data_IF_260294360240
#
_entry.id   IF_260294360240
#
_cell.length_a   1.000
_cell.length_b   1.000
_cell.length_c   1.000
_cell.angle_alpha   90.00
_cell.angle_beta   90.00
_cell.angle_gamma   90.00
#
_symmetry.space_group_name_H-M   'P 1'
#
loop_
_entity.id
_entity.type
_entity.pdbx_description
1 polymer ?
#
# COMPACT_ATOMS: atom_id res chain seq x y z
N UNK A 1 8.80 1.87 10.68
CA UNK A 1 9.30 1.75 9.66
C UNK A 1 8.60 1.37 9.04
N UNK A 2 8.77 0.79 7.58
CA UNK A 2 7.89 0.31 6.58
C UNK A 2 8.85 -0.88 5.45
N UNK A 3 8.31 -1.86 5.51
CA UNK A 3 9.29 -3.35 5.16
C UNK A 3 9.02 -3.30 4.05
N UNK A 4 9.65 -3.61 2.79
CA UNK A 4 9.33 -3.79 1.45
C UNK A 4 10.31 -4.74 0.73
N UNK A 5 10.24 -5.31 -0.63
CA UNK A 5 11.24 -5.85 -1.78
C UNK A 5 12.01 -4.46 -1.81
N UNK A 6 11.02 -3.64 -2.46
CA UNK A 6 11.64 -2.49 -3.39
C UNK A 6 10.57 -2.89 -4.99
N UNK A 7 11.03 -2.50 -5.85
CA UNK A 7 10.65 -2.30 -7.58
C UNK A 7 11.39 -3.86 -7.74
N UNK A 8 11.05 -4.99 -8.49
CA UNK A 8 11.90 -5.30 -9.26
C UNK A 8 12.94 -4.73 -9.92
N UNK A 9 14.43 -5.04 -10.29
CA UNK A 9 15.33 -4.48 -11.10
C UNK A 9 14.79 -3.65 -12.53
N UNK A 10 14.26 -4.51 -12.86
CA UNK A 10 13.01 -4.66 -14.54
C UNK A 10 12.66 -3.01 -14.48
N UNK A 11 12.18 -2.61 -13.35
CA UNK A 11 11.04 -1.15 -13.31
C UNK A 11 12.21 -0.07 -13.39
N UNK A 12 13.34 -0.27 -13.04
CA UNK A 12 14.59 0.79 -12.46
C UNK A 12 15.57 1.03 -13.86
N UNK A 13 16.05 2.27 -13.03
CA UNK A 13 16.90 2.89 -14.10
C UNK A 13 18.62 1.94 -14.45
N UNK A 14 18.84 0.36 -13.73
CA UNK A 14 19.65 -0.53 -14.16
C UNK A 14 19.05 -1.90 -14.19
N UNK A 15 19.05 -2.02 -15.67
CA UNK A 15 18.65 -2.99 -16.23
C UNK A 15 19.81 -4.20 -15.90
N UNK A 16 20.90 -4.42 -15.77
CA UNK A 16 21.89 -5.38 -15.02
C UNK A 16 22.26 -5.89 -13.47
N UNK A 17 20.56 -5.10 -12.79
CA UNK A 17 20.93 -5.11 -11.58
C UNK A 17 20.39 -6.96 -11.12
N UNK A 18 20.76 -7.73 -10.55
CA UNK A 18 20.80 -8.42 -9.94
C UNK A 18 19.58 -8.44 -8.49
N UNK A 19 18.33 -8.99 -8.73
CA UNK A 19 17.32 -9.53 -7.38
C UNK A 19 18.07 -10.53 -6.06
N UNK A 20 19.47 -10.25 -5.36
CA UNK A 20 19.84 -10.89 -4.79
C UNK A 20 19.20 -10.87 -3.36
N UNK A 21 18.34 -10.89 -2.86
CA UNK A 21 17.95 -10.59 -1.51
C UNK A 21 18.43 -11.72 -0.83
N UNK A 22 18.94 -11.71 0.64
CA UNK A 22 19.30 -12.42 1.31
C UNK A 22 18.18 -13.21 2.12
N UNK A 23 17.02 -11.83 2.47
CA UNK A 23 16.25 -12.04 3.37
C UNK A 23 14.50 -11.64 2.25
N UNK A 24 14.14 -12.41 2.25
CA UNK A 24 12.21 -11.74 2.34
C UNK A 24 11.94 -10.84 3.07
N UNK A 25 11.34 -10.02 2.96
CA UNK A 25 10.36 -8.63 3.80
C UNK A 25 10.09 -9.40 5.11
N UNK A 26 9.26 -10.57 4.79
CA UNK A 26 8.39 -11.00 5.93
C UNK A 26 10.00 -11.54 7.21
N UNK A 27 11.11 -12.01 6.40
CA UNK A 27 12.34 -12.19 7.23
C UNK A 27 12.88 -11.10 8.04
N UNK A 28 12.89 -10.00 7.28
CA UNK A 28 13.24 -8.49 8.37
C UNK A 28 12.74 -8.40 9.03
N UNK A 29 10.86 -7.97 8.98
CA UNK A 29 10.22 -7.57 10.05
C UNK A 29 10.52 -9.14 11.49
N UNK A 30 11.05 -10.14 11.01
CA UNK A 30 11.05 -10.96 11.87
C UNK A 30 11.98 -10.30 13.01
N UNK A 31 13.05 -10.20 12.21
CA UNK A 31 14.56 -9.63 12.50
C UNK A 31 14.36 -8.40 13.35
N UNK A 32 13.40 -7.28 13.23
CA UNK A 32 13.38 -6.47 13.79
C UNK A 32 12.78 -6.42 14.80
N UNK A 33 11.59 -7.46 14.51
CA UNK A 33 10.64 -7.42 15.86
C UNK A 33 10.77 -8.45 16.64
N UNK A 34 11.22 -9.64 16.45
CA UNK A 34 12.30 -10.65 17.39
C UNK A 34 13.28 -10.40 18.32
N UNK A 35 14.11 -9.67 17.32
CA UNK A 35 16.01 -9.68 17.46
C UNK A 35 15.97 -7.91 18.07
N UNK A 36 16.07 -7.26 17.13
CA UNK A 36 16.83 -5.53 16.87
C UNK A 36 15.87 -5.27 18.26
N UNK A 37 14.20 -5.31 18.26
CA UNK A 37 13.75 -4.51 19.12
C UNK A 37 13.73 -5.17 20.78
N UNK A 38 14.53 -6.22 20.77
CA UNK A 38 15.15 -6.82 22.02
C UNK A 38 16.66 -7.16 22.43
N UNK A 39 17.03 -6.01 21.57
CA UNK A 39 18.93 -5.35 21.78
C UNK A 39 19.83 -6.75 21.59
N UNK A 40 19.32 -7.92 20.13
CA UNK A 40 20.07 -8.90 19.92
C UNK A 40 20.15 -8.61 18.67
N UNK A 41 21.15 -9.09 17.53
CA UNK A 41 21.59 -9.05 16.61
C UNK A 41 21.03 -11.05 16.30
N UNK A 42 21.06 -11.37 14.56
CA UNK A 42 20.65 -12.33 13.82
C UNK A 42 21.42 -13.58 14.45
N UNK A 43 22.88 -12.90 15.31
CA UNK A 43 23.52 -14.30 15.66
C UNK A 43 23.28 -14.56 17.51
N UNK A 44 22.59 -13.44 17.72
CA UNK A 44 22.46 -13.40 19.00
C UNK A 44 23.08 -12.03 19.99
N UNK A 45 24.15 -11.89 19.21
CA UNK A 45 24.87 -10.75 20.20
C UNK A 45 24.39 -9.96 20.58
N UNK A 46 24.49 -8.78 21.37
CA UNK A 46 24.60 -7.63 21.91
C UNK A 46 24.65 -6.23 20.81
N UNK A 47 23.07 -5.81 20.54
CA UNK A 47 23.68 -4.71 19.61
C UNK A 47 23.71 -3.43 20.27
N UNK A 48 23.42 -3.40 21.96
CA UNK A 48 23.72 -2.64 22.31
C UNK A 48 22.37 -2.13 22.93
N UNK A 49 21.81 -0.84 22.75
CA UNK A 49 20.77 -0.15 23.12
C UNK A 49 19.18 -0.83 22.06
N UNK A 50 18.11 -1.74 22.65
CA UNK A 50 17.22 -1.87 21.59
C UNK A 50 16.89 -1.10 20.55
N UNK A 51 16.46 -1.47 19.68
CA UNK A 51 15.74 -0.69 18.84
C UNK A 51 13.88 -0.67 18.92
N UNK A 52 13.61 0.55 18.93
CA UNK A 52 12.06 0.59 19.18
C UNK A 52 11.38 0.46 17.99
N UNK A 53 11.51 0.01 16.74
CA UNK A 53 10.74 0.42 15.46
C UNK A 53 9.42 -0.44 15.68
N UNK A 54 8.71 0.38 15.20
CA UNK A 54 6.86 0.09 14.87
C UNK A 54 6.89 -0.11 13.12
N UNK A 55 7.20 -1.65 13.14
CA UNK A 55 6.86 -2.06 11.99
C UNK A 55 5.81 -2.29 11.16
N UNK A 56 5.73 -1.91 9.37
CA UNK A 56 4.48 -1.89 8.59
C UNK A 56 4.92 -2.60 7.49
N UNK A 57 3.71 -3.31 7.04
CA UNK A 57 4.16 -4.06 6.00
C UNK A 57 3.03 -3.81 4.81
N UNK A 58 3.69 -4.05 3.48
CA UNK A 58 2.78 -3.76 2.25
C UNK A 58 1.61 -4.65 2.20
N UNK A 59 0.55 -4.24 1.57
CA UNK A 59 -0.76 -5.27 1.40
C UNK A 59 -1.49 -4.68 0.22
N UNK A 60 -1.73 -6.12 -0.18
CA UNK A 60 -2.40 -6.00 -1.82
C UNK A 60 -3.98 -6.12 -1.87
N UNK A 61 -4.82 -5.63 -1.55
CA UNK A 61 -6.12 -5.95 -1.33
C UNK A 61 -6.97 -6.55 -2.80
N UNK A 62 -6.26 -6.34 -3.95
CA UNK A 62 -6.61 -6.73 -5.09
C UNK A 62 -5.53 -7.83 -5.95
N UNK A 63 -5.02 -8.64 -4.92
CA UNK A 63 -4.28 -9.79 -5.73
C UNK A 63 -5.04 -10.49 -6.93
N UNK A 64 -4.35 -10.69 -8.01
CA UNK A 64 -4.85 -12.26 -8.58
C UNK A 64 -5.22 -13.65 -7.84
N UNK A 65 -4.09 -14.00 -6.36
CA UNK A 65 -4.52 -15.06 -5.84
C UNK A 65 -4.65 -14.09 -4.58
N UNK A 66 -6.24 -14.07 -3.98
CA UNK A 66 -6.35 -13.45 -2.53
C UNK A 66 -6.12 -14.79 -1.51
N UNK A 67 -5.97 -16.05 -1.74
CA UNK A 67 -5.34 -17.29 -0.41
C UNK A 67 -4.26 -17.43 -0.16
N UNK A 68 -3.76 -16.73 -1.61
CA UNK A 68 -1.87 -16.43 -1.46
C UNK A 68 -1.72 -14.99 -0.93
N UNK A 69 -2.03 -14.20 -0.69
CA UNK A 69 -1.89 -12.74 -0.50
C UNK A 69 -2.47 -12.95 1.30
N UNK A 70 -4.00 -13.95 1.46
CA UNK A 70 -3.64 -13.74 3.20
C UNK A 70 -2.51 -14.56 3.59
N UNK A 71 -2.40 -15.65 3.27
CA UNK A 71 -1.30 -16.48 3.47
C UNK A 71 -0.07 -15.56 3.70
N UNK A 72 0.68 -14.73 2.88
CA UNK A 72 1.51 -13.83 3.09
C UNK A 72 1.10 -12.77 4.07
N UNK A 73 -0.08 -12.53 3.88
CA UNK A 73 -0.57 -11.47 5.75
C UNK A 73 -0.47 -11.70 6.96
N UNK A 74 -0.90 -13.46 7.37
CA UNK A 74 -0.95 -13.70 8.40
C UNK A 74 0.76 -14.23 8.46
N UNK A 75 1.66 -14.31 7.83
CA UNK A 75 3.08 -14.39 7.92
C UNK A 75 3.82 -13.02 8.06
N UNK A 76 3.59 -12.09 7.75
CA UNK A 76 3.93 -10.74 8.04
C UNK A 76 3.44 -10.51 9.14
N UNK A 77 2.08 -10.56 9.41
CA UNK A 77 1.69 -10.42 11.35
C UNK A 77 2.36 -11.47 12.13
N UNK A 78 2.57 -12.44 11.95
CA UNK A 78 3.44 -13.63 12.86
C UNK A 78 4.66 -13.08 13.59
N UNK A 79 5.48 -12.40 11.84
CA UNK A 79 6.33 -11.91 12.26
C UNK A 79 6.56 -10.26 12.70
N UNK A 80 5.59 -9.91 13.70
CA UNK A 80 5.85 -8.87 14.02
C UNK A 80 5.01 -7.35 12.89
N UNK A 81 4.70 -7.55 12.06
CA UNK A 81 4.06 -6.58 11.46
C UNK A 81 2.84 -5.59 12.48
N UNK A 82 2.90 -4.50 12.34
CA UNK A 82 2.30 -4.00 13.36
C UNK A 82 1.11 -2.88 13.10
N UNK A 83 1.10 -2.48 11.34
CA UNK A 83 -0.07 -1.96 10.59
C UNK A 83 0.71 -2.03 9.04
N UNK A 84 -0.56 -1.80 7.99
CA UNK A 84 -0.38 -2.34 6.90
C UNK A 84 -0.29 -0.82 6.12
N UNK A 85 -0.01 -0.72 4.89
CA UNK A 85 0.29 0.16 3.71
C UNK A 85 -0.94 -1.18 2.71
N UNK A 86 -1.77 -0.32 2.23
CA UNK A 86 -1.63 -1.20 0.67
C UNK A 86 -1.39 0.14 -0.62
N UNK A 87 -1.39 -0.97 -1.63
CA UNK A 87 -1.62 -0.05 -2.45
C UNK A 87 -2.87 1.18 -3.35
N UNK A 88 -2.75 2.05 -4.05
CA UNK A 88 -3.61 2.58 -3.92
C UNK A 88 -4.87 1.87 -4.50
N UNK A 89 -5.84 2.37 -3.77
CA UNK A 89 -7.45 2.00 -4.09
C UNK A 89 -8.56 2.56 -4.70
N UNK A 90 -8.72 2.17 -5.88
CA UNK A 90 -9.84 2.85 -6.92
C UNK A 90 -11.09 2.01 -7.09
N UNK A 91 -11.37 0.65 -5.96
CA UNK A 91 -12.14 -0.32 -6.31
C UNK A 91 -12.11 -0.41 -4.11
N UNK A 92 -12.72 0.55 -3.59
CA UNK A 92 -13.23 0.48 -2.34
C UNK A 92 -13.84 -1.23 -1.99
N UNK A 93 -14.92 -1.18 -2.56
CA UNK A 93 -15.79 -2.56 -2.52
C UNK A 93 -15.06 -3.52 -3.09
N UNK A 94 -14.04 -3.63 -3.93
CA UNK A 94 -13.29 -5.17 -3.80
C UNK A 94 -12.59 -5.10 -2.79
N UNK A 95 -11.77 -4.40 -2.57
CA UNK A 95 -10.82 -4.02 -1.58
C UNK A 95 -11.38 -4.44 -0.05
N UNK A 96 -12.46 -4.10 0.12
CA UNK A 96 -13.37 -4.64 1.39
C UNK A 96 -13.76 -5.84 1.56
N UNK A 97 -14.33 -6.39 0.09
CA UNK A 97 -13.94 -8.06 0.24
C UNK A 97 -13.34 -8.93 0.59
N UNK A 98 -11.62 -8.20 0.29
CA UNK A 98 -10.61 -9.08 0.84
C UNK A 98 -10.44 -8.92 2.21
N UNK A 99 -10.46 -8.32 3.10
CA UNK A 99 -10.79 -8.28 4.06
C UNK A 99 -11.74 -8.94 5.22
N UNK A 100 -13.15 -9.08 4.37
CA UNK A 100 -14.08 -10.09 4.51
C UNK A 100 -14.04 -11.44 4.34
N UNK A 101 -13.12 -11.73 3.17
CA UNK A 101 -12.39 -13.07 2.94
C UNK A 101 -11.67 -13.44 3.90
N UNK A 102 -10.73 -12.57 4.52
CA UNK A 102 -9.80 -12.78 5.66
C UNK A 102 -10.38 -13.25 7.18
N UNK A 103 -11.15 -12.12 6.99
CA UNK A 103 -12.16 -12.28 8.63
C UNK A 103 -13.36 -13.78 8.00
N UNK A 104 -13.54 -13.90 7.41
CA UNK A 104 -14.34 -15.64 7.26
C UNK A 104 -13.28 -16.65 7.91
N UNK A 105 -12.23 -16.34 7.67
CA UNK A 105 -11.41 -17.55 8.15
C UNK A 105 -9.91 -17.66 9.34
N UNK A 106 -10.27 -16.10 9.52
CA UNK A 106 -9.32 -16.22 10.94
C UNK A 106 -9.65 -15.00 11.77
N UNK A 107 -10.82 -14.34 11.76
CA UNK A 107 -11.51 -13.12 12.66
C UNK A 107 -10.59 -12.28 11.70
N UNK A 108 -12.02 -10.86 12.44
CA UNK A 108 -11.64 -9.75 12.27
C UNK A 108 -9.57 -9.24 11.95
N UNK A 109 -9.43 -8.14 10.91
CA UNK A 109 -7.97 -7.76 10.51
C UNK A 109 -7.92 -6.86 12.23
N UNK A 110 -7.03 -7.21 13.23
CA UNK A 110 -6.84 -6.41 14.28
C UNK A 110 -5.76 -4.82 13.91
N UNK A 111 -4.67 -5.68 13.01
CA UNK A 111 -3.69 -4.90 12.43
C UNK A 111 -4.45 -3.87 11.79
N UNK A 112 -3.86 -2.07 11.79
CA UNK A 112 -4.81 -0.96 11.34
C UNK A 112 -4.39 -0.80 9.86
N UNK A 113 -5.25 -0.75 9.19
CA UNK A 113 -4.67 -0.54 7.33
C UNK A 113 -4.62 0.83 7.17
N UNK A 114 -3.69 1.42 6.47
CA UNK A 114 -3.98 2.77 5.96
C UNK A 114 -4.00 2.28 4.83
N UNK A 115 -4.49 2.90 3.92
CA UNK A 115 -5.69 2.58 2.56
C UNK A 115 -4.85 3.86 2.00
N UNK A 116 -4.15 3.25 0.70
CA UNK A 116 -3.30 4.25 -0.22
C UNK A 116 -4.35 4.86 -1.11
N UNK A 117 -3.93 6.38 -1.15
CA UNK A 117 -4.74 7.50 -2.17
C UNK A 117 -3.74 8.34 -3.28
N UNK A 118 -4.00 7.98 -4.31
CA UNK A 118 -3.01 8.94 -5.64
C UNK A 118 -3.86 9.31 -6.42
N UNK A 119 -3.78 10.70 -6.14
CA UNK A 119 -5.02 11.73 -7.39
C UNK A 119 -4.31 11.25 -8.31
N UNK A 120 -5.20 10.96 -9.31
CA UNK A 120 -5.47 11.13 -10.93
C UNK A 120 -4.98 12.25 -11.44
N UNK A 121 -4.14 12.11 -12.53
CA UNK A 121 -3.83 13.48 -13.07
C UNK A 121 -4.15 14.13 -14.57
N UNK A 122 -4.16 12.57 -15.18
CA UNK A 122 -4.44 12.64 -16.38
C UNK A 122 -4.54 11.32 -16.90
N UNK A 123 -4.67 11.48 -18.02
CA UNK A 123 -5.30 9.89 -19.39
C UNK A 123 -3.73 9.31 -19.08
N UNK A 124 -2.76 9.69 -19.29
CA UNK A 124 -1.67 9.10 -19.35
C UNK A 124 -1.34 8.68 -18.34
N UNK A 125 -1.45 9.34 -17.20
CA UNK A 125 -1.19 9.11 -15.54
C UNK A 125 -2.01 7.42 -15.15
N UNK A 126 -3.14 7.42 -15.59
CA UNK A 126 -3.90 6.37 -15.07
C UNK A 126 -3.64 6.01 -16.21
N UNK A 127 -3.53 5.46 -17.33
CA UNK A 127 -2.84 4.36 -18.08
C UNK A 127 -1.86 3.67 -18.10
N UNK A 128 -0.45 4.73 -17.16
CA UNK A 128 0.59 3.99 -16.67
C UNK A 128 0.16 3.43 -15.65
N UNK A 129 -0.14 3.98 -14.54
CA UNK A 129 -0.45 3.33 -13.06
C UNK A 129 -1.53 2.15 -13.35
N UNK A 130 -2.27 1.96 -14.45
CA UNK A 130 -3.33 0.72 -14.61
C UNK A 130 -2.44 -0.60 -15.30
N UNK A 131 -1.64 -0.24 -16.06
CA UNK A 131 -0.60 -0.90 -17.01
C UNK A 131 0.33 -1.65 -17.08
N UNK A 132 1.20 -0.58 -16.16
CA UNK A 132 2.65 -0.57 -15.62
C UNK A 132 2.99 -1.05 -14.40
N UNK A 133 1.66 -0.45 -13.56
CA UNK A 133 2.12 -0.89 -12.12
C UNK A 133 1.33 -1.98 -11.43
N UNK A 134 1.99 -2.61 -11.21
CA UNK A 134 1.48 -4.32 -10.53
C UNK A 134 0.70 -3.83 -9.18
N UNK A 135 -0.74 -4.55 -9.59
CA UNK A 135 -1.91 -4.42 -8.34
C UNK A 135 -2.78 -3.08 -8.07
N UNK A 136 -2.26 -2.05 -9.34
CA UNK A 136 -3.15 -1.10 -9.38
C UNK A 136 -4.24 -1.26 -10.82
N UNK A 137 -5.61 -1.51 -10.19
CA UNK A 137 -6.42 -1.99 -11.09
C UNK A 137 -7.11 -0.52 -10.78
N UNK A 138 -7.33 0.45 -12.36
CA UNK A 138 -8.27 1.62 -12.64
C UNK A 138 -9.24 1.34 -13.16
N UNK A 139 -10.82 1.09 -12.56
CA UNK A 139 -12.39 0.99 -13.27
C UNK A 139 -12.18 1.67 -14.71
N UNK A 140 -12.73 1.40 -15.34
CA UNK A 140 -13.41 1.64 -16.87
C UNK A 140 -13.58 3.70 -16.80
N UNK A 141 -14.74 3.24 -15.57
CA UNK A 141 -15.69 4.72 -15.51
C UNK A 141 -14.99 5.71 -14.67
N UNK A 142 -13.46 5.30 -14.08
CA UNK A 142 -12.75 6.29 -13.86
C UNK A 142 -12.04 6.48 -14.48
N UNK A 143 -11.14 5.78 -15.07
CA UNK A 143 -10.39 6.04 -16.61
C UNK A 143 -11.54 7.35 -17.42
N UNK A 144 -12.89 6.69 -17.38
CA UNK A 144 -13.48 7.90 -18.75
C UNK A 144 -13.98 9.06 -17.78
N UNK A 145 -13.98 9.20 -16.69
CA UNK A 145 -14.39 10.60 -16.42
C UNK A 145 -12.87 11.56 -15.88
N UNK A 146 -11.88 10.51 -16.14
CA UNK A 146 -10.37 11.20 -16.43
C UNK A 146 -10.37 12.14 -17.64
N UNK A 147 -10.23 10.94 -18.84
CA UNK A 147 -10.40 11.35 -20.47
C UNK A 147 -11.70 12.73 -20.48
N UNK A 148 -12.79 12.43 -20.22
CA UNK A 148 -13.73 13.49 -20.54
C UNK A 148 -13.40 14.90 -20.02
N UNK A 149 -12.98 14.80 -18.83
CA UNK A 149 -12.39 15.98 -17.90
C UNK A 149 -11.17 16.61 -18.90
N UNK A 150 -10.62 16.43 -19.93
CA UNK A 150 -9.67 16.80 -20.36
C UNK A 150 -8.46 17.67 -20.04
N UNK A 151 -8.39 19.50 -19.78
CA UNK A 151 -7.49 19.98 -19.56
C UNK A 151 -7.54 19.77 -17.55
N UNK A 152 -9.24 19.16 -17.52
CA UNK A 152 -10.05 19.59 -15.88
C UNK A 152 -9.24 17.77 -15.45
N UNK A 153 -8.56 17.56 -15.79
CA UNK A 153 -8.39 16.12 -15.30
C UNK A 153 -7.38 15.92 -13.78
N UNK A 154 -7.07 16.83 -13.24
CA UNK A 154 -6.01 16.91 -12.29
C UNK A 154 -7.27 17.72 -11.29
N UNK A 155 -8.28 18.21 -11.23
CA UNK A 155 -9.47 18.37 -10.35
C UNK A 155 -10.05 17.22 -10.61
N UNK A 156 -10.61 16.61 -11.67
CA UNK A 156 -11.44 15.39 -11.58
C UNK A 156 -10.75 14.45 -10.59
N UNK A 157 -9.49 14.07 -10.78
CA UNK A 157 -8.55 13.18 -10.10
C UNK A 157 -8.59 13.64 -8.39
N UNK A 158 -8.99 14.92 -7.90
CA UNK A 158 -9.21 15.30 -6.46
C UNK A 158 -11.00 14.89 -5.88
N UNK A 159 -11.62 14.90 -7.23
CA UNK A 159 -13.13 14.47 -6.72
C UNK A 159 -13.20 13.40 -6.84
N UNK A 160 -12.52 12.25 -7.51
CA UNK A 160 -12.44 11.29 -7.58
C UNK A 160 -11.48 10.61 -6.16
N UNK A 161 -10.64 11.49 -5.86
CA UNK A 161 -9.89 11.00 -5.08
C UNK A 161 -10.91 10.69 -3.22
N UNK A 162 -11.21 12.13 -3.04
CA UNK A 162 -12.48 12.48 -2.12
C UNK A 162 -13.51 10.98 -1.99
N UNK A 163 -14.32 10.64 -3.47
CA UNK A 163 -15.49 10.10 -3.24
C UNK A 163 -14.41 8.31 -3.19
N UNK A 164 -13.23 8.27 -3.22
CA UNK A 164 -12.77 6.73 -3.16
C UNK A 164 -12.41 7.41 -1.21
N UNK A 165 -12.15 8.12 -0.42
CA UNK A 165 -12.11 8.02 0.83
C UNK A 165 -12.73 8.15 1.26
N UNK A 166 -14.82 8.52 0.86
CA UNK A 166 -15.79 8.45 1.93
C UNK A 166 -15.85 7.16 1.97
N UNK A 167 -15.34 6.48 1.03
CA UNK A 167 -16.10 5.21 0.83
C UNK A 167 -14.87 3.97 2.03
N UNK A 168 -13.81 4.68 1.68
CA UNK A 168 -12.60 3.64 2.44
C UNK A 168 -12.93 3.78 4.03
N UNK A 169 -13.53 5.19 4.49
CA UNK A 169 -13.54 5.64 5.91
C UNK A 169 -14.54 4.53 6.68
N UNK A 170 -15.11 3.88 5.84
CA UNK A 170 -15.93 3.37 6.66
C UNK A 170 -15.65 1.42 6.90
N UNK A 171 -14.19 1.33 6.62
CA UNK A 171 -13.40 0.28 7.13
C UNK A 171 -11.98 0.30 7.06
N UNK A 172 -11.35 1.29 6.73
CA UNK A 172 -9.69 1.77 6.80
C UNK A 172 -9.58 2.37 7.97
N UNK A 173 -8.69 1.60 8.98
CA UNK A 173 -7.79 3.10 10.20
C UNK A 173 -7.58 4.53 9.69
N UNK A 174 -6.95 4.54 8.59
CA UNK A 174 -6.29 5.45 7.88
C UNK A 174 -6.25 5.98 6.53
N UNK A 175 -5.81 6.64 5.61
CA UNK A 175 -5.52 6.98 4.37
C UNK A 175 -3.88 7.64 4.67
N UNK A 176 -3.29 7.32 3.51
CA UNK A 176 -2.07 8.19 3.25
C UNK A 176 -2.02 8.46 1.47
N UNK A 177 -1.43 9.42 1.69
CA UNK A 177 -2.25 10.44 0.18
C UNK A 177 -0.44 10.49 -0.40
N UNK A 178 -0.62 9.92 -1.57
CA UNK A 178 0.41 10.15 -2.66
C UNK A 178 0.39 11.35 -3.69
N UNK A 179 1.08 12.73 -3.37
CA UNK A 179 1.07 13.41 -4.51
C UNK A 179 0.90 13.59 -6.05
N UNK A 180 0.57 13.13 -6.59
CA UNK A 180 0.99 12.93 -8.17
C UNK A 180 1.77 14.21 -8.47
N UNK A 181 3.39 13.50 -9.29
CA UNK A 181 4.07 14.62 -9.57
C UNK A 181 4.24 15.86 -9.14
N UNK A 182 4.66 15.45 -7.26
CA UNK A 182 5.05 16.94 -6.66
C UNK A 182 3.74 17.89 -6.23
N UNK A 183 2.67 17.60 -6.95
CA UNK A 183 1.38 18.72 -6.73
C UNK A 183 0.72 18.35 -5.44
N UNK A 184 1.19 18.89 -4.32
CA UNK A 184 1.02 19.39 -2.79
C UNK A 184 -0.51 19.94 -2.84
N UNK A 185 -0.49 20.85 -3.85
CA UNK A 185 -2.14 21.65 -3.74
C UNK A 185 -2.83 21.38 -3.38
N UNK A 186 -3.15 20.02 -4.65
CA UNK A 186 -3.86 19.02 -5.21
C UNK A 186 -4.37 17.93 -3.42
N UNK A 187 -3.56 18.07 -3.55
CA UNK A 187 -3.20 16.82 -1.84
C UNK A 187 -3.85 17.57 -0.74
N UNK A 188 -3.69 19.05 -0.45
CA UNK A 188 -4.15 19.91 0.27
C UNK A 188 -5.72 20.10 0.30
N UNK A 189 -5.82 20.16 -0.92
CA UNK A 189 -7.37 20.35 -1.78
C UNK A 189 -8.08 18.83 -1.20
N UNK A 190 -7.45 17.66 -1.31
CA UNK A 190 -8.00 16.39 -0.85
C UNK A 190 -8.40 16.46 0.82
N UNK A 191 -7.30 16.56 1.71
CA UNK A 191 -6.91 16.59 3.06
C UNK A 191 -7.97 17.89 3.48
N UNK A 192 -8.35 19.06 3.13
CA UNK A 192 -9.32 19.79 3.43
C UNK A 192 -10.65 19.44 3.08
N UNK A 193 -11.29 18.57 1.60
CA UNK A 193 -12.47 18.15 1.49
C UNK A 193 -12.86 17.07 2.66
N UNK A 194 -11.71 16.38 2.90
CA UNK A 194 -11.94 15.21 3.72
C UNK A 194 -12.11 15.42 5.65
N UNK A 195 -11.83 16.45 6.24
CA UNK A 195 -12.01 16.42 7.38
C UNK A 195 -13.14 16.72 7.71
#
# INVERSE_FOLDING_TARGET
MFVVMGDPTAIGDYPEAMDNYDLAPSGLMQLIAQRFNQGVDHAGSDIGQPTRFFVGCALNLLPPDPEREIKLLRRKIANGANFALTQPVYQPEKAREFLDLYAKQFGDLEMPVLVGILPLYSVRHAAFLHNEVPGIVIPEEIRARIAEAGEGAPQEGVRIAVELVQQIKTWGQGIYLMPAFGRYDLAAEIVEAIR
#
